data_IF_033398483093
#
_entry.id   IF_033398483093
#
_cell.length_a   1.000
_cell.length_b   1.000
_cell.length_c   1.000
_cell.angle_alpha   90.00
_cell.angle_beta   90.00
_cell.angle_gamma   90.00
#
_symmetry.space_group_name_H-M   'P 1'
#
loop_
_entity.id
_entity.type
_entity.pdbx_description
1 polymer ?
#
# COMPACT_ATOMS: atom_id res chain seq x y z
N UNK A 1 -6.98 2.20 -22.70
CA UNK A 1 -6.09 2.74 -22.08
C UNK A 1 -6.21 4.44 -22.27
N UNK A 2 -6.69 5.58 -20.95
CA UNK A 2 -6.39 6.80 -21.64
C UNK A 2 -4.54 7.32 -22.25
N UNK A 3 -4.21 8.01 -22.65
CA UNK A 3 -3.28 8.47 -22.56
C UNK A 3 -2.48 9.21 -21.73
N UNK A 4 -1.43 9.31 -21.81
CA UNK A 4 -0.91 9.70 -20.18
C UNK A 4 -0.55 10.87 -20.96
N UNK A 5 -0.39 12.45 -19.71
CA UNK A 5 -0.01 13.70 -20.07
C UNK A 5 1.56 13.68 -21.38
N UNK A 6 1.96 15.29 -21.79
CA UNK A 6 2.49 15.21 -22.35
C UNK A 6 3.86 15.73 -21.12
N UNK A 7 3.68 15.99 -19.88
CA UNK A 7 4.70 15.96 -18.91
C UNK A 7 5.13 14.79 -18.76
N UNK A 8 4.79 13.54 -18.81
CA UNK A 8 5.65 12.62 -18.99
C UNK A 8 6.27 11.54 -20.30
N UNK A 9 7.39 12.13 -21.21
CA UNK A 9 7.66 11.75 -22.15
C UNK A 9 8.47 10.18 -22.70
N UNK A 10 8.51 9.38 -21.78
CA UNK A 10 8.69 8.39 -21.54
C UNK A 10 7.82 7.00 -21.78
N UNK A 11 8.26 5.93 -21.87
CA UNK A 11 7.36 4.53 -21.97
C UNK A 11 8.36 3.52 -22.15
N UNK A 12 7.99 2.30 -20.66
CA UNK A 12 8.13 1.38 -20.41
C UNK A 12 9.24 1.92 -19.61
N UNK A 13 9.85 2.69 -19.17
CA UNK A 13 10.88 3.03 -18.15
C UNK A 13 10.35 3.23 -16.58
N UNK A 14 9.30 3.13 -16.15
CA UNK A 14 8.76 2.98 -14.68
C UNK A 14 7.98 1.98 -15.03
N UNK A 15 8.17 0.99 -13.63
CA UNK A 15 7.35 -0.07 -12.98
C UNK A 15 6.31 0.29 -12.54
N UNK A 16 5.81 1.73 -12.23
CA UNK A 16 4.49 2.35 -11.73
C UNK A 16 3.34 2.26 -13.23
N UNK A 17 4.07 2.66 -14.53
CA UNK A 17 3.34 2.60 -15.59
C UNK A 17 2.28 1.50 -15.90
N UNK A 18 1.31 1.84 -15.73
CA UNK A 18 -0.02 0.84 -15.88
C UNK A 18 -0.10 -0.06 -15.17
N UNK A 19 0.30 0.54 -13.39
CA UNK A 19 0.02 -0.25 -12.75
C UNK A 19 -1.24 -1.32 -12.25
N UNK A 20 -1.25 -2.12 -12.01
CA UNK A 20 -0.18 -2.70 -11.39
C UNK A 20 0.16 -3.71 -12.71
N UNK A 21 0.02 -4.18 -13.97
CA UNK A 21 0.40 -4.83 -14.48
C UNK A 21 1.89 -4.99 -15.04
N UNK A 22 2.96 -4.55 -14.62
CA UNK A 22 4.10 -4.54 -14.58
C UNK A 22 4.43 -5.69 -13.84
N UNK A 23 3.84 -6.08 -12.51
CA UNK A 23 4.11 -6.87 -11.70
C UNK A 23 3.06 -8.13 -11.37
N UNK A 24 1.68 -8.25 -11.55
CA UNK A 24 0.70 -8.98 -11.56
C UNK A 24 0.02 -8.79 -12.57
N UNK A 25 -0.87 -9.35 -13.99
CA UNK A 25 -1.59 -9.55 -14.47
C UNK A 25 -2.91 -10.10 -14.30
N UNK A 26 -2.83 -10.84 -12.93
CA UNK A 26 -4.14 -11.50 -12.29
C UNK A 26 -4.19 -11.07 -10.74
N UNK A 27 -5.12 -10.36 -10.21
CA UNK A 27 -5.76 -10.08 -8.61
C UNK A 27 -6.92 -10.63 -8.46
N UNK A 28 -7.12 -11.02 -7.33
CA UNK A 28 -8.65 -11.19 -6.65
C UNK A 28 -9.56 -10.38 -7.33
N UNK A 29 -10.75 -10.71 -7.26
CA UNK A 29 -11.18 -9.93 -7.54
C UNK A 29 -13.30 -10.73 -6.12
N UNK A 30 -12.74 -9.39 -5.47
CA UNK A 30 -13.67 -10.16 -4.51
C UNK A 30 -15.63 -9.81 -4.62
N UNK A 31 -16.42 -10.38 -4.06
CA UNK A 31 -17.58 -10.89 -4.37
C UNK A 31 -18.83 -10.10 -2.95
N UNK A 32 -19.82 -9.55 -3.24
CA UNK A 32 -20.74 -8.96 -2.42
C UNK A 32 -19.95 -7.64 -1.08
N UNK A 33 -19.97 -8.47 -0.05
CA UNK A 33 -19.25 -6.96 0.98
C UNK A 33 -18.07 -7.40 1.50
N UNK A 34 -17.43 -8.18 0.10
CA UNK A 34 -15.85 -8.84 0.77
C UNK A 34 -14.78 -8.13 0.23
N UNK A 35 -13.64 -7.72 1.05
CA UNK A 35 -12.67 -7.15 -0.02
C UNK A 35 -11.07 -8.03 0.77
N UNK A 36 -10.15 -7.05 0.42
CA UNK A 36 -8.82 -7.38 1.03
C UNK A 36 -8.06 -8.35 -0.46
N UNK A 37 -6.54 -8.69 0.09
CA UNK A 37 -6.01 -9.30 -1.05
C UNK A 37 -6.08 -10.74 -1.22
N UNK A 38 -6.55 -11.23 -0.63
CA UNK A 38 -7.34 -12.74 -0.52
C UNK A 38 -9.14 -12.64 -0.70
N UNK A 39 -9.63 -11.47 -0.35
CA UNK A 39 -11.34 -11.74 0.03
C UNK A 39 -11.48 -12.32 1.05
N UNK A 40 -10.78 -12.55 2.31
CA UNK A 40 -10.95 -12.24 3.69
C UNK A 40 -11.15 -11.54 4.68
N UNK A 41 -11.38 -10.51 3.97
CA UNK A 41 -11.81 -9.04 4.81
C UNK A 41 -12.96 -8.61 4.49
N UNK A 42 -13.57 -7.58 5.65
CA UNK A 42 -14.71 -6.91 4.93
C UNK A 42 -14.62 -5.34 3.94
N UNK A 43 -15.54 -4.80 3.40
CA UNK A 43 -15.38 -3.72 2.88
C UNK A 43 -15.31 -2.70 3.90
N UNK A 44 -14.51 -1.21 4.21
CA UNK A 44 -15.30 -0.50 4.84
C UNK A 44 -16.55 -0.14 5.30
N UNK A 45 -16.53 -0.34 6.39
CA UNK A 45 -18.20 0.43 7.35
C UNK A 45 -18.21 -1.35 7.09
N UNK A 46 -17.82 -2.44 6.78
CA UNK A 46 -18.81 -3.80 7.15
C UNK A 46 -17.88 -4.17 8.07
N UNK A 47 -18.22 -4.96 8.92
CA UNK A 47 -17.67 -5.93 9.89
C UNK A 47 -18.33 -7.61 10.26
N UNK A 48 -18.19 -8.35 10.96
CA UNK A 48 -18.65 -9.54 11.41
C UNK A 48 -18.37 -10.58 10.12
N UNK A 49 -18.30 -12.17 10.42
CA UNK A 49 -17.68 -12.91 9.82
C UNK A 49 -18.26 -12.76 7.92
N UNK A 50 -19.32 -12.49 7.77
CA UNK A 50 -20.13 -12.48 6.30
C UNK A 50 -20.29 -11.23 5.89
N UNK A 51 -19.66 -10.32 6.10
CA UNK A 51 -19.59 -8.52 6.56
C UNK A 51 -20.87 -8.58 6.13
N UNK A 52 -21.91 -8.96 6.76
CA UNK A 52 -23.15 -7.73 6.31
C UNK A 52 -23.53 -6.74 7.75
N UNK A 53 -22.87 -6.82 9.07
CA UNK A 53 -22.56 -5.63 10.13
C UNK A 53 -22.18 -4.66 10.00
N UNK A 54 -22.73 -3.56 9.61
CA UNK A 54 -22.75 -2.23 9.29
C UNK A 54 -21.99 -1.50 10.44
N UNK A 55 -21.08 -1.00 10.50
CA UNK A 55 -20.03 -0.31 11.69
C UNK A 55 -19.61 0.78 10.83
N UNK A 56 -20.06 2.33 11.96
CA UNK A 56 -19.88 3.93 11.27
C UNK A 56 -18.45 4.27 12.63
N UNK A 57 -17.70 4.60 11.59
CA UNK A 57 -16.34 5.03 12.84
C UNK A 57 -16.44 6.56 12.27
N UNK A 58 -16.55 7.72 13.67
CA UNK A 58 -16.19 9.01 13.50
C UNK A 58 -14.78 9.05 13.28
N UNK A 59 -14.26 9.74 12.58
CA UNK A 59 -12.59 10.61 12.86
C UNK A 59 -13.23 12.19 13.48
N UNK A 60 -12.90 12.05 14.55
CA UNK A 60 -12.79 13.33 15.62
C UNK A 60 -11.65 14.07 15.06
N UNK A 61 -12.05 15.60 15.27
CA UNK A 61 -10.58 16.60 15.52
C UNK A 61 -9.75 16.00 16.93
N UNK A 62 -8.58 16.10 16.45
CA UNK A 62 -7.24 15.48 17.44
C UNK A 62 -7.17 16.35 18.87
N UNK A 63 -7.71 17.62 18.62
CA UNK A 63 -7.99 18.68 19.59
C UNK A 63 -8.80 18.61 20.81
N UNK A 64 -10.19 17.87 20.32
CA UNK A 64 -11.12 17.79 20.97
C UNK A 64 -11.27 16.13 21.79
N UNK A 65 -10.48 15.74 21.69
CA UNK A 65 -9.74 14.18 22.37
C UNK A 65 -9.37 14.35 23.88
N UNK A 66 -9.99 13.71 24.58
CA UNK A 66 -9.59 13.42 26.04
C UNK A 66 -7.93 13.15 26.34
N UNK A 67 -7.52 13.51 27.09
CA UNK A 67 -6.29 12.77 27.39
C UNK A 67 -5.98 11.51 27.11
N UNK A 68 -6.88 10.51 27.56
CA UNK A 68 -6.64 8.58 27.71
C UNK A 68 -7.08 8.74 26.11
N UNK A 69 -7.80 9.51 25.08
CA UNK A 69 -7.80 8.99 23.81
C UNK A 69 -6.62 9.78 23.18
N UNK A 70 -5.84 10.59 23.50
CA UNK A 70 -4.79 11.09 23.08
C UNK A 70 -3.67 10.00 22.76
N UNK A 71 -3.55 9.76 24.58
CA UNK A 71 -2.42 8.70 24.88
C UNK A 71 -2.61 7.66 23.74
N UNK A 72 -3.54 7.22 23.90
CA UNK A 72 -4.33 5.83 23.46
C UNK A 72 -4.10 5.77 21.81
N UNK A 73 -4.36 7.16 21.19
CA UNK A 73 -3.73 7.43 20.00
C UNK A 73 -2.04 6.99 19.44
N UNK A 74 -1.79 8.10 20.45
CA UNK A 74 0.13 8.18 20.49
C UNK A 74 0.48 6.73 20.31
N UNK A 75 0.07 5.90 21.45
CA UNK A 75 1.00 4.52 21.96
C UNK A 75 0.12 3.65 20.38
N UNK A 76 -0.82 4.02 19.94
CA UNK A 76 -0.98 2.60 18.76
C UNK A 76 -0.59 3.41 17.40
N UNK A 77 0.07 4.76 17.09
CA UNK A 77 0.95 4.88 16.49
C UNK A 77 2.20 4.56 16.18
N UNK A 78 3.27 4.74 17.87
CA UNK A 78 4.36 3.53 18.36
C UNK A 78 4.27 2.33 18.05
N UNK A 79 2.88 1.52 18.26
CA UNK A 79 2.92 0.33 17.84
C UNK A 79 2.56 -0.05 16.56
N UNK A 80 2.77 0.49 15.92
CA UNK A 80 2.42 0.92 14.09
C UNK A 80 3.51 0.63 13.53
N UNK A 81 4.32 1.54 14.22
CA UNK A 81 6.11 1.95 13.43
C UNK A 81 6.61 0.61 14.13
N UNK A 82 6.64 -0.03 15.10
CA UNK A 82 7.49 -0.87 15.52
C UNK A 82 6.42 -2.51 15.60
N UNK A 83 5.44 -2.73 14.63
CA UNK A 83 4.63 -3.69 14.15
C UNK A 83 5.37 -4.27 13.01
N UNK A 84 5.91 -5.19 12.45
CA UNK A 84 5.97 -5.70 10.78
C UNK A 84 4.72 -5.99 10.28
N UNK A 85 4.39 -6.00 8.82
CA UNK A 85 3.43 -5.55 8.77
C UNK A 85 3.79 -7.25 8.30
N UNK A 86 2.34 -8.40 8.33
CA UNK A 86 1.45 -9.68 8.19
C UNK A 86 1.48 -9.60 6.72
N UNK A 87 0.97 -8.78 6.03
CA UNK A 87 0.21 -8.73 4.59
C UNK A 87 0.98 -8.18 3.50
N UNK A 88 2.02 -7.46 4.10
CA UNK A 88 3.02 -6.67 2.94
C UNK A 88 4.35 -6.66 3.25
N UNK A 89 5.35 -6.70 2.27
CA UNK A 89 6.36 -6.61 2.45
C UNK A 89 6.80 -5.22 1.26
N UNK A 90 7.78 -5.02 1.23
CA UNK A 90 8.27 -3.84 0.19
C UNK A 90 9.63 -4.17 -1.18
N UNK A 91 9.26 -3.68 -1.91
CA UNK A 91 10.48 -4.19 -3.35
C UNK A 91 11.58 -3.32 -2.79
N UNK A 92 12.48 -3.96 -2.73
CA UNK A 92 14.13 -3.07 -2.86
C UNK A 92 14.72 -3.21 -4.21
N UNK A 93 14.01 -3.51 -5.09
CA UNK A 93 14.66 -3.19 -6.15
C UNK A 93 13.58 -3.15 -7.39
N UNK A 94 14.34 -2.62 -8.67
CA UNK A 94 13.14 -2.38 -9.48
C UNK A 94 12.35 -4.16 -10.41
N UNK A 95 11.61 -3.94 -11.24
CA UNK A 95 11.19 -5.18 -11.46
C UNK A 95 12.10 -5.96 -12.53
N UNK A 96 12.96 -4.92 -13.10
CA UNK A 96 14.43 -5.47 -13.99
C UNK A 96 15.73 -5.59 -13.04
N UNK A 97 15.94 -5.34 -11.78
CA UNK A 97 16.72 -5.92 -11.02
C UNK A 97 16.33 -7.24 -10.21
N UNK A 98 14.74 -7.41 -10.14
CA UNK A 98 14.60 -8.56 -9.64
C UNK A 98 14.70 -9.76 -11.29
N UNK A 99 14.89 -9.52 -11.77
CA UNK A 99 15.10 -10.70 -13.29
C UNK A 99 13.48 -11.01 -13.82
N UNK A 100 12.66 -9.35 -13.95
CA UNK A 100 11.35 -10.06 -14.58
C UNK A 100 10.74 -10.82 -13.06
N UNK A 101 11.02 -10.45 -12.03
CA UNK A 101 10.42 -11.04 -11.06
C UNK A 101 10.93 -12.91 -10.68
N UNK A 102 12.05 -13.55 -11.26
CA UNK A 102 12.69 -14.36 -11.28
C UNK A 102 13.98 -14.52 -9.69
N UNK A 103 14.11 -13.45 -9.38
CA UNK A 103 14.57 -13.24 -8.40
C UNK A 103 14.42 -12.04 -7.22
N UNK A 104 13.45 -12.67 -6.66
CA UNK A 104 12.35 -11.82 -5.26
C UNK A 104 13.46 -10.72 -4.35
N UNK A 105 12.71 -9.62 -4.70
CA UNK A 105 14.06 -8.48 -3.86
C UNK A 105 12.98 -7.70 -2.99
N UNK A 106 12.77 -8.09 -1.82
CA UNK A 106 11.77 -7.86 -0.63
C UNK A 106 12.12 -7.53 0.45
N UNK A 107 11.78 -6.74 1.20
CA UNK A 107 12.34 -6.69 2.56
C UNK A 107 11.08 -6.33 3.95
N UNK A 108 10.70 -6.68 4.86
CA UNK A 108 9.82 -6.46 6.15
C UNK A 108 9.93 -5.31 6.12
N UNK A 109 9.10 -4.74 6.53
CA UNK A 109 8.05 -3.33 6.97
C UNK A 109 7.11 -3.48 7.38
N UNK A 110 7.47 -2.47 8.43
CA UNK A 110 6.60 -2.29 9.54
C UNK A 110 5.79 -1.11 9.33
N UNK A 111 3.79 -1.37 9.99
CA UNK A 111 2.78 -0.75 9.63
C UNK A 111 2.77 0.12 8.84
N UNK A 112 3.31 1.35 9.64
CA UNK A 112 3.65 2.70 9.50
C UNK A 112 4.80 3.17 8.65
N UNK A 113 5.47 1.91 8.25
CA UNK A 113 6.60 2.67 7.54
C UNK A 113 6.13 2.07 6.27
N UNK A 114 5.31 1.48 6.13
CA UNK A 114 4.20 1.21 4.87
C UNK A 114 3.48 1.87 4.41
N UNK A 115 2.97 2.89 5.60
CA UNK A 115 2.30 4.10 4.89
C UNK A 115 3.08 5.02 4.55
N UNK A 116 4.40 5.24 4.76
CA UNK A 116 5.48 5.89 4.70
C UNK A 116 5.85 5.90 2.88
N UNK A 117 6.16 4.69 2.82
CA UNK A 117 6.71 3.49 1.68
C UNK A 117 6.05 3.78 0.22
N UNK A 118 4.83 3.67 0.48
CA UNK A 118 3.52 4.16 -0.11
C UNK A 118 3.65 5.09 -0.55
N UNK A 119 4.04 6.22 -0.37
CA UNK A 119 3.58 7.66 -0.34
C UNK A 119 5.44 7.82 -1.03
N UNK A 120 6.10 7.50 -0.33
CA UNK A 120 7.46 7.49 -1.40
C UNK A 120 7.40 6.94 -2.67
N UNK A 121 7.06 5.64 -2.80
CA UNK A 121 6.87 5.00 -3.90
C UNK A 121 5.75 5.79 -5.35
N UNK A 122 4.74 6.59 -4.98
CA UNK A 122 4.26 7.38 -5.58
C UNK A 122 4.83 8.56 -6.24
N UNK A 123 5.45 9.12 -5.43
CA UNK A 123 6.17 10.40 -5.39
C UNK A 123 7.50 10.21 -5.92
N UNK A 124 8.11 9.70 -6.17
CA UNK A 124 9.70 9.39 -6.38
C UNK A 124 9.90 9.90 -7.68
N UNK A 125 11.01 10.17 -8.43
CA UNK A 125 11.22 9.94 -9.86
C UNK A 125 11.86 8.96 -10.67
N UNK A 126 11.16 8.99 -11.68
CA UNK A 126 11.44 7.70 -12.69
C UNK A 126 13.26 7.48 -12.89
N UNK A 127 13.31 6.37 -12.78
CA UNK A 127 14.94 5.99 -12.46
C UNK A 127 15.57 5.63 -14.22
N UNK A 128 16.18 6.94 -14.71
CA UNK A 128 16.52 6.92 -16.24
C UNK A 128 18.23 6.15 -16.25
N UNK A 129 18.42 4.94 -16.66
CA UNK A 129 20.01 5.07 -16.88
C UNK A 129 20.26 3.88 -15.88
N UNK A 130 19.74 3.06 -15.16
CA UNK A 130 20.31 1.76 -14.45
C UNK A 130 20.69 2.28 -12.80
N UNK A 131 20.21 3.02 -12.57
CA UNK A 131 20.03 3.93 -11.14
C UNK A 131 19.72 3.09 -10.04
N UNK A 132 20.07 2.84 -9.12
CA UNK A 132 19.84 1.81 -8.06
C UNK A 132 18.40 2.27 -7.22
N UNK A 133 17.82 1.59 -6.56
CA UNK A 133 16.38 2.07 -5.31
C UNK A 133 17.70 1.76 -4.25
N UNK A 134 17.96 2.70 -3.87
CA UNK A 134 18.32 2.91 -2.41
C UNK A 134 19.61 2.31 -2.52
#
# INVERSE_FOLDING_TARGET
>A
SAPAGPQFPFTGVDDREFWPSIFYNRTCQCSGNFMGFSCGNCKFGYWGPNCTEKRVLVRKNIFELSVPEKDKFLAYLTLAKHTISTDYVIPTGTYGQMKNGSIPMFNDVSIYDLFVWMHYYVSRDTLLGGSEIW
#
